data_IF_631722547335
#
_entry.id   IF_631722547335
#
_cell.length_a   1.000
_cell.length_b   1.000
_cell.length_c   1.000
_cell.angle_alpha   90.00
_cell.angle_beta   90.00
_cell.angle_gamma   90.00
#
_symmetry.space_group_name_H-M   'P 1'
#
loop_
_entity.id
_entity.type
_entity.pdbx_description
1 polymer ?
#
# COMPACT_ATOMS: atom_id res chain seq x y z
N UNK A 1 5.45 2.84 7.30
CA UNK A 1 4.30 3.28 6.77
C UNK A 1 3.68 3.80 7.50
N UNK A 2 3.00 3.44 8.48
CA UNK A 2 2.40 3.92 9.53
C UNK A 2 2.82 5.33 9.74
N UNK A 3 4.35 5.48 10.42
CA UNK A 3 4.78 7.10 10.60
C UNK A 3 4.87 8.04 9.53
N UNK A 4 5.33 7.22 8.43
CA UNK A 4 5.37 7.89 7.55
C UNK A 4 4.45 8.50 6.90
N UNK A 5 3.09 8.31 6.77
CA UNK A 5 1.76 8.80 6.05
C UNK A 5 1.41 9.47 7.72
N UNK A 6 1.49 9.36 8.75
CA UNK A 6 1.04 9.96 10.16
C UNK A 6 -0.19 9.10 10.32
N UNK A 7 0.06 7.92 10.01
CA UNK A 7 -1.71 6.99 11.04
C UNK A 7 -0.87 6.16 11.93
N UNK A 8 -2.01 5.19 12.30
CA UNK A 8 -1.81 4.67 13.65
C UNK A 8 -2.28 2.66 13.19
N UNK A 9 -2.59 2.62 11.99
CA UNK A 9 -2.88 1.62 11.57
C UNK A 9 -2.89 1.13 9.79
N UNK A 10 -2.97 -0.16 9.73
CA UNK A 10 -2.46 -1.00 8.13
C UNK A 10 -2.77 -1.64 7.93
N UNK A 11 -4.20 -1.92 6.57
CA UNK A 11 -3.99 -3.07 6.30
C UNK A 11 -2.99 -3.97 5.41
N UNK A 12 -3.07 -5.01 6.02
CA UNK A 12 -1.87 -6.21 5.13
C UNK A 12 -2.60 -7.07 3.92
N UNK A 13 -2.41 -7.28 3.36
CA UNK A 13 -2.97 -8.46 2.38
C UNK A 13 -2.02 -9.02 1.72
N UNK A 14 -2.73 -10.67 1.34
CA UNK A 14 -1.85 -11.11 0.47
C UNK A 14 -2.93 -12.08 -0.47
N UNK A 15 -2.51 -11.82 -2.02
CA UNK A 15 -3.62 -12.47 -2.87
C UNK A 15 -2.92 -13.87 -3.20
N UNK A 16 -2.98 -14.86 -2.78
CA UNK A 16 -2.35 -16.19 -2.68
C UNK A 16 -3.66 -17.28 -4.16
N UNK A 17 -2.98 -16.96 -5.21
CA UNK A 17 -3.71 -17.54 -6.70
C UNK A 17 -4.86 -16.70 -7.09
N UNK A 18 -5.19 -17.09 -8.30
CA UNK A 18 -6.09 -16.27 -9.05
C UNK A 18 -7.74 -16.19 -8.80
N UNK A 19 -7.96 -17.24 -8.10
CA UNK A 19 -9.59 -17.05 -7.11
C UNK A 19 -9.45 -15.82 -6.25
N UNK A 20 -8.23 -15.69 -5.10
CA UNK A 20 -7.78 -14.70 -4.71
C UNK A 20 -7.92 -13.30 -5.01
N UNK A 21 -7.82 -13.41 -6.52
CA UNK A 21 -7.76 -11.71 -7.21
C UNK A 21 -6.41 -11.75 -7.43
N UNK A 22 -5.54 -12.65 -7.47
CA UNK A 22 -3.78 -12.27 -7.89
C UNK A 22 -3.62 -12.14 -8.99
N UNK A 23 -3.41 -10.68 -9.60
CA UNK A 23 -3.18 -10.48 -11.41
C UNK A 23 -1.72 -10.51 -11.89
N UNK A 24 -0.77 -10.30 -10.93
CA UNK A 24 0.41 -10.82 -11.24
C UNK A 24 0.85 -11.95 -10.53
N UNK A 25 1.62 -13.25 -11.62
CA UNK A 25 2.11 -14.72 -11.13
C UNK A 25 3.45 -13.88 -9.93
N UNK A 26 3.29 -13.64 -9.46
CA UNK A 26 4.37 -13.49 -8.03
C UNK A 26 3.61 -13.22 -6.88
N UNK A 27 4.55 -13.79 -6.11
CA UNK A 27 3.79 -13.71 -4.39
C UNK A 27 4.44 -12.32 -4.22
N UNK A 28 3.05 -11.28 -3.58
CA UNK A 28 3.19 -9.86 -3.08
C UNK A 28 2.48 -9.56 -1.93
N UNK A 29 2.37 -8.88 -1.28
CA UNK A 29 1.85 -8.45 -0.37
C UNK A 29 1.21 -6.96 -0.41
N UNK A 30 0.30 -6.54 -0.24
CA UNK A 30 -0.16 -5.06 -0.28
C UNK A 30 0.08 -4.34 0.93
N UNK A 31 0.24 -3.55 0.91
CA UNK A 31 0.57 -2.77 2.71
C UNK A 31 -0.11 -1.28 2.65
N UNK A 32 -1.36 -1.36 3.18
CA UNK A 32 -2.15 -0.07 3.09
C UNK A 32 -2.53 1.06 4.16
N UNK A 33 -1.88 2.00 4.22
CA UNK A 33 -1.89 2.43 5.70
C UNK A 33 -2.96 3.46 5.54
N UNK A 34 -4.01 3.03 6.72
CA UNK A 34 -5.32 3.36 6.93
C UNK A 34 -5.65 4.73 7.72
N UNK A 35 -6.51 5.52 7.21
CA UNK A 35 -6.51 6.59 7.86
C UNK A 35 -8.39 6.71 8.69
N UNK A 36 -8.64 6.99 9.94
CA UNK A 36 -9.88 7.24 10.49
C UNK A 36 -11.48 7.62 9.48
N UNK A 37 -11.50 6.94 9.36
CA UNK A 37 -12.91 7.19 8.04
C UNK A 37 -12.83 7.33 6.93
N UNK A 38 -11.37 6.67 6.53
CA UNK A 38 -11.37 6.67 5.07
C UNK A 38 -11.89 5.92 4.11
N UNK A 39 -12.87 4.73 4.39
CA UNK A 39 -14.23 4.51 4.39
C UNK A 39 -15.58 4.15 5.09
N UNK A 40 -16.82 4.36 4.57
CA UNK A 40 -18.04 4.39 5.08
C UNK A 40 -18.13 3.12 5.90
N UNK A 41 -17.63 2.12 5.39
CA UNK A 41 -17.54 0.89 5.54
C UNK A 41 -15.90 -0.18 5.26
N UNK A 42 -15.48 -0.29 6.39
CA UNK A 42 -14.27 -1.17 6.15
C UNK A 42 -14.08 -2.24 5.51
N UNK A 43 -15.29 -2.83 5.15
CA UNK A 43 -15.03 -4.09 4.30
C UNK A 43 -15.04 -3.26 2.85
N UNK A 44 -15.02 -2.51 2.54
CA UNK A 44 -15.09 -1.71 1.44
C UNK A 44 -13.61 -2.21 0.59
N UNK A 45 -12.79 -1.55 1.75
CA UNK A 45 -11.70 -1.82 0.82
C UNK A 45 -10.93 -3.02 0.33
N UNK A 46 -11.77 -4.15 0.47
CA UNK A 46 -11.95 -5.49 -0.45
C UNK A 46 -12.17 -5.29 -1.79
N UNK A 47 -13.74 -4.52 -1.94
CA UNK A 47 -13.97 -4.28 -3.17
C UNK A 47 -12.72 -3.17 -4.09
N UNK A 48 -12.66 -2.56 -3.44
CA UNK A 48 -11.52 -1.25 -4.00
C UNK A 48 -10.16 -2.08 -4.64
N UNK A 49 -9.73 -2.55 -3.74
CA UNK A 49 -8.39 -3.47 -3.77
C UNK A 49 -8.73 -4.37 -5.11
N UNK A 50 -9.48 -4.99 -5.22
CA UNK A 50 -10.17 -6.06 -6.43
C UNK A 50 -9.94 -5.26 -7.61
N UNK A 51 -10.23 -3.90 -8.07
CA UNK A 51 -10.44 -2.89 -8.77
C UNK A 51 -9.36 -2.29 -9.41
N UNK A 52 -8.82 -2.20 -8.33
CA UNK A 52 -7.35 -1.26 -8.18
C UNK A 52 -6.57 -1.80 -9.84
N UNK A 53 -6.61 -2.91 -9.76
CA UNK A 53 -5.06 -3.86 -10.76
C UNK A 53 -6.45 -3.92 -12.25
N UNK A 54 -7.49 -3.66 -12.46
CA UNK A 54 -8.51 -3.79 -13.50
C UNK A 54 -8.54 -2.81 -13.96
N UNK A 55 -8.43 -2.55 -15.53
CA UNK A 55 -9.14 -1.48 -16.10
C UNK A 55 -10.60 -1.89 -16.54
N UNK A 56 -11.39 -1.18 -16.11
CA UNK A 56 -12.84 -1.17 -16.74
C UNK A 56 -13.34 -0.24 -17.57
N UNK A 57 -14.41 -0.06 -18.26
CA UNK A 57 -15.22 0.92 -18.90
C UNK A 57 -15.63 1.62 -18.02
N UNK A 58 -16.10 0.99 -17.01
CA UNK A 58 -17.17 1.79 -15.72
C UNK A 58 -16.22 2.48 -15.10
N UNK A 59 -14.88 1.89 -14.57
CA UNK A 59 -13.81 2.61 -13.53
C UNK A 59 -12.48 2.99 -14.47
N UNK A 60 -12.22 3.89 -15.27
CA UNK A 60 -11.27 4.25 -15.46
C UNK A 60 -9.95 4.01 -14.55
N UNK A 61 -8.57 3.97 -14.85
CA UNK A 61 -7.62 3.78 -13.99
C UNK A 61 -7.05 4.96 -13.49
N UNK A 62 -7.20 5.41 -12.47
CA UNK A 62 -6.13 6.38 -11.97
C UNK A 62 -4.72 6.31 -12.62
N UNK A 63 -4.25 7.93 -12.91
CA UNK A 63 -3.47 7.83 -14.11
C UNK A 63 -2.04 7.40 -14.10
N UNK A 64 -1.41 7.10 -14.17
CA UNK A 64 0.28 6.46 -13.64
C UNK A 64 1.11 7.34 -13.30
N UNK A 65 1.32 7.11 -12.00
CA UNK A 65 1.88 8.31 -11.22
C UNK A 65 3.24 8.43 -12.31
N UNK A 66 4.48 9.45 -11.93
CA UNK A 66 5.52 9.60 -12.89
C UNK A 66 6.74 9.02 -12.49
N UNK A 67 7.84 8.43 -13.04
CA UNK A 67 8.65 7.45 -12.79
C UNK A 67 9.44 8.58 -11.34
N UNK A 68 9.51 9.47 -11.69
CA UNK A 68 10.43 10.95 -10.46
C UNK A 68 9.61 10.50 -9.35
N UNK A 69 8.48 11.21 -9.55
CA UNK A 69 7.38 10.89 -7.70
C UNK A 69 7.73 9.56 -6.93
N UNK A 70 7.98 8.26 -7.64
CA UNK A 70 7.98 7.10 -7.64
C UNK A 70 9.31 6.84 -6.90
N UNK A 71 10.39 7.34 -7.40
CA UNK A 71 11.77 7.40 -7.13
C UNK A 71 11.94 8.41 -5.48
N UNK A 72 11.15 9.29 -5.74
CA UNK A 72 11.21 10.28 -4.40
C UNK A 72 10.79 9.43 -3.36
N UNK A 73 9.54 8.94 -3.29
CA UNK A 73 9.35 7.94 -2.56
C UNK A 73 9.83 7.44 -1.86
N UNK A 74 10.40 6.42 -3.08
CA UNK A 74 10.57 5.13 -2.25
C UNK A 74 12.29 5.33 -1.65
N UNK A 75 12.83 6.84 -1.95
CA UNK A 75 14.08 7.20 -1.30
C UNK A 75 13.85 7.86 0.00
N UNK A 76 12.63 8.61 0.03
CA UNK A 76 12.21 9.03 1.48
C UNK A 76 11.84 7.78 2.27
N UNK A 77 11.56 6.66 1.72
CA UNK A 77 10.73 5.58 2.37
C UNK A 77 12.62 4.88 3.16
N UNK A 78 13.28 4.99 1.94
CA UNK A 78 14.45 3.98 2.28
C UNK A 78 15.06 4.91 3.97
N UNK A 79 15.38 5.73 3.87
CA UNK A 79 16.00 7.03 4.11
C UNK A 79 15.17 6.97 6.01
N UNK A 80 13.98 6.61 5.96
CA UNK A 80 12.90 6.48 7.16
C UNK A 80 13.41 5.12 7.92
N UNK A 81 13.56 4.27 6.70
CA UNK A 81 13.51 2.76 7.29
C UNK A 81 14.91 2.56 8.06
N UNK A 82 16.18 3.22 7.41
CA UNK A 82 17.45 3.28 8.18
C UNK A 82 17.58 3.91 9.25
N UNK A 83 16.78 5.45 9.63
CA UNK A 83 16.14 6.02 10.97
C UNK A 83 15.63 5.51 11.80
N UNK A 84 14.52 4.38 11.57
CA UNK A 84 14.38 3.53 12.58
C UNK A 84 14.91 2.51 13.54
N UNK A 85 15.71 2.18 11.76
CA UNK A 85 16.64 1.00 12.73
C UNK A 85 17.38 1.52 13.41
N UNK A 86 18.73 2.08 13.32
CA UNK A 86 19.13 2.56 13.85
C UNK A 86 18.95 3.23 15.70
N UNK A 87 17.38 3.90 15.59
CA UNK A 87 16.82 4.16 16.74
C UNK A 87 16.46 2.51 17.89
N UNK A 88 16.36 1.69 17.00
CA UNK A 88 16.05 0.23 17.29
C UNK A 88 17.15 -0.22 18.20
N UNK A 89 18.04 -0.32 17.11
CA UNK A 89 19.46 -0.93 17.76
C UNK A 89 20.02 0.32 19.03
N UNK A 90 19.94 0.99 19.11
CA UNK A 90 20.17 1.90 20.38
C UNK A 90 19.10 2.16 21.60
N UNK A 91 18.25 1.19 21.32
CA UNK A 91 16.77 1.04 22.46
C UNK A 91 17.37 -0.32 23.20
N UNK A 92 18.49 -1.40 23.08
CA UNK A 92 18.50 -2.46 22.96
C UNK A 92 20.20 -2.16 23.69
#
# INVERSE_FOLDING_TARGET
MEKVHNVNSSTVTIQDGPEAGQTIKHVHCHILPRKKDDFIDNDLIYLELAKHDKVSPTTPRKPARSLQEMREEAAMLRKELEIMTQDSEKQN
#
